data_IF_373752705499
#
_entry.id   IF_373752705499
#
_cell.length_a   1.000
_cell.length_b   1.000
_cell.length_c   1.000
_cell.angle_alpha   90.00
_cell.angle_beta   90.00
_cell.angle_gamma   90.00
#
_symmetry.space_group_name_H-M   'P 1'
#
loop_
_entity.id
_entity.type
_entity.pdbx_description
1 polymer ?
#
# COMPACT_ATOMS: atom_id res chain seq x y z
N UNK A 1 24.74 41.38 -39.82
CA UNK A 1 25.27 40.81 -38.28
C UNK A 1 24.29 40.56 -37.36
N UNK A 2 23.33 41.73 -37.70
CA UNK A 2 21.72 41.55 -36.81
C UNK A 2 20.41 40.08 -36.96
N UNK A 3 20.73 39.38 -38.57
CA UNK A 3 20.24 38.20 -38.27
C UNK A 3 20.73 36.70 -37.74
N UNK A 4 21.81 37.26 -37.39
CA UNK A 4 22.39 35.81 -36.59
C UNK A 4 22.17 35.89 -35.02
N UNK A 5 22.11 36.94 -34.59
CA UNK A 5 22.18 37.78 -33.26
C UNK A 5 20.35 37.05 -32.89
N UNK A 6 19.44 37.41 -33.80
CA UNK A 6 17.95 37.30 -33.56
C UNK A 6 17.79 35.54 -33.87
N UNK A 7 18.45 34.71 -33.96
CA UNK A 7 18.37 33.37 -34.07
C UNK A 7 19.02 32.77 -32.98
N UNK A 8 20.57 33.29 -32.34
CA UNK A 8 20.67 32.62 -31.04
C UNK A 8 20.09 33.45 -30.29
N UNK A 9 19.21 34.50 -29.75
CA UNK A 9 18.10 34.76 -29.39
C UNK A 9 16.83 34.00 -29.03
N UNK A 10 16.31 33.80 -30.13
CA UNK A 10 15.55 32.35 -30.34
C UNK A 10 15.78 31.26 -29.50
N UNK A 11 16.77 30.76 -30.10
CA UNK A 11 17.28 29.47 -29.52
C UNK A 11 17.85 29.41 -28.29
N UNK A 12 18.22 30.73 -27.50
CA UNK A 12 18.20 30.26 -26.09
C UNK A 12 16.70 30.96 -25.12
N UNK A 13 16.00 31.20 -25.77
CA UNK A 13 15.18 31.33 -25.42
C UNK A 13 14.12 29.80 -25.56
N UNK A 14 14.06 29.50 -26.16
CA UNK A 14 13.48 27.83 -26.72
C UNK A 14 14.64 26.72 -25.45
N UNK A 15 15.30 27.43 -25.10
CA UNK A 15 16.73 26.41 -24.22
C UNK A 15 15.84 26.76 -22.81
N UNK A 16 15.59 27.90 -22.74
CA UNK A 16 14.84 28.23 -21.13
C UNK A 16 13.47 28.22 -20.88
N UNK A 17 12.97 27.34 -22.13
CA UNK A 17 11.03 26.38 -21.86
C UNK A 17 11.77 25.05 -21.34
N UNK A 18 12.68 24.82 -20.58
CA UNK A 18 13.35 23.43 -20.05
C UNK A 18 12.46 23.02 -18.82
N UNK A 19 11.76 22.35 -18.97
CA UNK A 19 10.42 21.56 -18.53
C UNK A 19 10.76 21.92 -16.89
N UNK A 20 10.35 22.30 -16.00
CA UNK A 20 10.12 22.33 -14.89
C UNK A 20 8.82 21.58 -14.07
N UNK A 21 9.74 20.11 -13.83
CA UNK A 21 8.95 19.01 -13.39
C UNK A 21 8.50 19.23 -11.78
N UNK A 22 7.49 20.09 -11.93
CA UNK A 22 6.98 20.39 -10.48
C UNK A 22 6.23 19.10 -9.47
N UNK A 23 7.19 18.37 -8.89
CA UNK A 23 6.38 17.60 -8.07
C UNK A 23 6.04 17.58 -6.78
N UNK A 24 4.88 18.36 -7.35
CA UNK A 24 3.81 18.03 -5.98
C UNK A 24 4.26 16.48 -5.04
N UNK A 25 4.86 17.41 -4.29
CA UNK A 25 4.64 16.25 -3.01
C UNK A 25 3.51 16.54 -2.17
N UNK A 26 2.69 15.31 -1.90
CA UNK A 26 2.15 16.14 -0.49
C UNK A 26 2.68 16.41 0.63
N UNK A 27 2.80 17.37 1.40
CA UNK A 27 3.49 18.14 2.59
C UNK A 27 3.14 16.83 3.66
N UNK A 28 3.96 16.61 4.26
CA UNK A 28 4.03 15.88 5.57
C UNK A 28 4.07 16.42 6.76
N UNK A 29 3.49 17.64 6.60
CA UNK A 29 3.41 18.71 7.63
C UNK A 29 1.83 19.39 7.62
N UNK A 30 1.69 20.13 8.88
CA UNK A 30 0.55 20.83 8.83
C UNK A 30 0.48 22.02 9.62
N UNK A 31 0.34 23.32 8.78
CA UNK A 31 0.39 24.74 9.33
C UNK A 31 -0.98 24.61 10.44
N UNK A 32 -0.31 25.04 11.63
CA UNK A 32 -1.57 25.23 12.87
C UNK A 32 -0.75 26.70 13.41
N UNK A 33 -2.17 27.34 13.36
CA UNK A 33 -2.46 28.71 13.78
C UNK A 33 -3.18 28.78 15.56
N UNK A 34 -2.54 29.66 16.15
CA UNK A 34 -3.24 29.93 17.54
C UNK A 34 -3.51 31.35 18.00
N UNK A 35 -3.36 31.87 18.82
CA UNK A 35 -3.80 33.04 19.20
C UNK A 35 -3.50 32.42 21.15
N UNK A 36 -1.77 33.00 21.26
CA UNK A 36 -1.50 33.06 22.83
C UNK A 36 -2.22 34.22 23.06
N UNK A 37 -3.04 33.92 24.52
CA UNK A 37 -3.29 34.98 25.59
C UNK A 37 -2.61 34.97 27.04
N UNK A 38 -2.42 36.25 27.52
CA UNK A 38 -1.95 36.33 29.37
C UNK A 38 -3.23 36.07 29.96
N UNK A 39 -3.20 35.58 30.99
CA UNK A 39 -4.39 35.78 32.38
C UNK A 39 -5.25 36.80 32.11
N UNK A 40 -4.86 38.19 31.38
CA UNK A 40 -5.86 38.80 31.14
C UNK A 40 -6.94 38.66 29.92
N UNK A 41 -6.60 37.41 29.25
CA UNK A 41 -7.36 37.63 27.84
C UNK A 41 -6.66 38.52 26.93
N UNK A 42 -5.38 39.32 26.86
CA UNK A 42 -5.00 40.19 25.97
C UNK A 42 -3.55 38.83 25.38
N UNK A 43 -3.46 39.51 24.21
CA UNK A 43 -2.43 38.88 23.42
C UNK A 43 -0.88 39.31 24.10
N UNK A 44 -0.22 38.08 24.06
CA UNK A 44 1.34 38.10 24.60
C UNK A 44 1.68 39.09 23.78
N UNK A 45 3.02 39.26 24.20
CA UNK A 45 3.78 40.49 23.62
C UNK A 45 5.18 39.87 22.49
N UNK A 46 5.20 40.64 22.06
CA UNK A 46 5.67 39.98 20.61
C UNK A 46 7.22 39.49 21.42
N UNK A 47 7.62 38.24 20.43
CA UNK A 47 8.95 37.55 20.97
C UNK A 47 8.64 35.99 20.74
N UNK A 48 9.93 35.44 20.94
CA UNK A 48 10.51 33.95 20.74
C UNK A 48 9.95 33.32 22.31
N UNK A 49 9.14 32.00 21.60
CA UNK A 49 8.13 31.53 22.89
C UNK A 49 8.64 30.16 22.38
N UNK A 50 8.99 29.28 23.19
CA UNK A 50 8.76 27.73 23.22
C UNK A 50 7.99 27.10 23.42
N UNK A 51 7.14 26.73 22.66
CA UNK A 51 6.13 25.64 22.15
C UNK A 51 6.34 24.39 21.53
N UNK A 52 5.69 24.02 23.15
CA UNK A 52 5.82 22.05 22.87
C UNK A 52 4.28 21.63 22.10
N UNK A 53 4.48 20.99 20.78
CA UNK A 53 2.87 20.40 21.00
C UNK A 53 2.94 19.09 20.75
N UNK A 54 1.70 18.31 20.83
CA UNK A 54 1.80 16.58 21.54
C UNK A 54 0.46 16.26 20.50
N UNK A 55 0.16 15.25 20.18
CA UNK A 55 -0.76 14.24 19.78
C UNK A 55 -1.29 13.37 21.18
N UNK A 56 -2.28 12.96 21.30
CA UNK A 56 -2.80 12.54 21.77
C UNK A 56 -4.39 11.68 21.22
N UNK A 57 -4.53 10.45 22.26
CA UNK A 57 -5.20 9.38 21.50
C UNK A 57 -6.68 9.61 22.63
N UNK A 58 -6.83 10.24 23.39
CA UNK A 58 -7.83 10.97 24.14
C UNK A 58 -7.89 12.31 24.61
N UNK A 59 -8.87 12.80 24.88
CA UNK A 59 -9.01 14.46 25.73
C UNK A 59 -8.63 14.57 26.69
N UNK A 60 -8.16 13.52 27.47
CA UNK A 60 -7.18 13.78 29.16
C UNK A 60 -5.59 13.39 28.92
N UNK A 61 -5.27 14.59 29.46
CA UNK A 61 -3.78 13.75 29.69
C UNK A 61 -3.49 12.76 30.46
N UNK A 62 -4.36 12.49 31.27
CA UNK A 62 -4.19 11.59 32.63
C UNK A 62 -4.92 10.46 32.32
N UNK A 63 -5.38 10.46 31.08
CA UNK A 63 -6.41 8.68 30.67
C UNK A 63 -6.15 8.61 29.59
N UNK A 64 -4.98 9.33 29.03
CA UNK A 64 -4.75 9.14 27.08
C UNK A 64 -3.91 8.99 27.03
N UNK A 65 -3.52 8.18 26.03
CA UNK A 65 -1.71 8.07 25.87
C UNK A 65 -1.43 9.13 25.06
N UNK A 66 0.05 9.72 25.14
CA UNK A 66 0.95 10.56 23.86
C UNK A 66 1.42 9.41 23.03
N UNK A 67 1.10 10.27 21.80
CA UNK A 67 1.25 9.02 20.05
C UNK A 67 2.76 10.01 19.72
N UNK A 68 2.89 11.11 19.61
CA UNK A 68 3.52 12.28 18.98
C UNK A 68 3.92 13.72 19.70
N UNK A 69 5.02 13.90 19.86
CA UNK A 69 5.34 15.57 19.87
C UNK A 69 6.44 16.05 19.25
N UNK A 70 6.63 17.35 19.19
CA UNK A 70 7.72 18.42 19.20
C UNK A 70 7.60 19.58 19.85
N UNK A 71 8.73 20.37 20.06
CA UNK A 71 9.31 21.22 19.97
C UNK A 71 10.04 22.52 19.36
N UNK A 72 9.28 23.48 19.36
CA UNK A 72 9.77 24.60 17.96
C UNK A 72 9.72 26.00 18.78
N UNK A 73 10.88 26.63 18.80
CA UNK A 73 10.84 27.97 19.19
C UNK A 73 10.09 29.25 18.12
N UNK A 74 8.91 29.53 18.60
CA UNK A 74 8.15 30.47 17.55
C UNK A 74 8.19 31.85 17.73
N UNK A 75 8.34 32.78 16.54
CA UNK A 75 8.25 34.18 17.00
C UNK A 75 7.14 34.38 17.36
N UNK A 76 6.10 35.08 18.35
CA UNK A 76 4.91 35.33 18.09
C UNK A 76 4.74 36.87 18.13
N UNK A 77 3.92 37.18 17.08
CA UNK A 77 3.34 38.34 17.27
C UNK A 77 1.85 39.10 17.15
N UNK A 78 1.73 40.04 18.15
CA UNK A 78 0.29 40.41 18.51
C UNK A 78 -0.51 38.98 19.58
N UNK A 79 0.10 38.28 19.98
CA UNK A 79 -0.48 37.09 20.36
C UNK A 79 -0.37 35.99 19.05
N UNK A 80 -0.11 36.36 17.91
CA UNK A 80 -1.01 35.44 16.33
C UNK A 80 0.77 34.63 16.47
N UNK A 81 0.53 33.21 16.30
CA UNK A 81 1.49 32.96 15.67
C UNK A 81 0.72 31.25 15.00
N UNK A 82 1.95 31.23 13.70
CA UNK A 82 1.58 30.13 12.72
C UNK A 82 2.83 29.31 13.02
N UNK A 83 2.93 27.74 12.86
CA UNK A 83 3.55 26.73 12.95
C UNK A 83 3.59 25.67 12.11
N UNK A 84 4.26 24.96 11.16
CA UNK A 84 4.33 23.94 10.37
C UNK A 84 4.91 22.35 11.35
N UNK A 85 3.69 22.07 12.10
CA UNK A 85 4.02 21.01 13.27
C UNK A 85 4.27 19.57 11.57
N UNK A 86 5.28 18.65 12.56
CA UNK A 86 5.85 17.65 11.73
C UNK A 86 7.18 18.10 10.80
N UNK A 87 7.49 19.04 10.94
CA UNK A 87 8.72 19.67 10.53
C UNK A 87 9.88 19.56 11.00
N UNK A 88 9.92 19.23 12.52
CA UNK A 88 11.20 19.32 13.21
C UNK A 88 11.30 17.79 13.87
N UNK A 89 9.75 16.67 14.18
CA UNK A 89 9.71 15.64 14.21
C UNK A 89 8.65 14.90 13.26
N UNK A 90 8.69 14.50 12.42
CA UNK A 90 8.46 14.08 11.44
C UNK A 90 6.75 12.98 12.12
N UNK A 91 5.28 12.94 11.77
CA UNK A 91 4.51 12.35 12.14
C UNK A 91 4.84 10.99 11.42
N UNK A 92 4.90 9.86 12.61
CA UNK A 92 4.93 8.39 12.60
C UNK A 92 3.90 8.08 11.63
N UNK A 93 4.03 7.15 11.41
CA UNK A 93 2.41 5.87 10.06
C UNK A 93 2.13 5.39 11.41
N UNK A 94 1.67 5.23 12.64
CA UNK A 94 0.98 4.86 13.30
C UNK A 94 -0.25 5.93 13.73
N UNK A 95 -0.20 7.49 13.63
CA UNK A 95 -1.30 8.13 13.05
C UNK A 95 -2.35 8.29 12.21
N UNK A 96 -2.94 7.50 12.35
CA UNK A 96 -4.19 6.90 11.40
C UNK A 96 -4.72 7.74 11.26
N UNK A 97 -5.49 8.53 12.72
CA UNK A 97 -6.74 9.89 12.76
C UNK A 97 -7.85 8.76 11.92
N UNK A 98 -8.08 7.12 12.52
CA UNK A 98 -8.96 6.76 12.39
C UNK A 98 -10.30 6.90 13.60
N UNK A 99 -9.60 7.09 14.53
CA UNK A 99 -10.19 7.72 15.79
C UNK A 99 -9.88 9.46 15.79
N UNK A 100 -10.91 9.89 16.73
CA UNK A 100 -10.12 11.69 16.96
C UNK A 100 -9.21 11.61 17.65
N UNK A 101 -8.24 12.26 17.28
CA UNK A 101 -6.98 12.84 18.53
C UNK A 101 -7.02 14.41 18.87
N UNK A 102 -6.01 14.35 19.81
CA UNK A 102 -6.17 15.22 20.19
C UNK A 102 -4.96 16.38 20.74
N UNK A 103 -5.02 17.66 20.51
CA UNK A 103 -3.90 18.37 20.33
C UNK A 103 -3.30 18.92 22.00
N UNK A 104 -2.45 18.91 22.47
CA UNK A 104 -1.87 19.62 23.71
C UNK A 104 -0.68 20.47 23.17
N UNK A 105 -0.86 21.51 23.70
CA UNK A 105 -0.09 23.02 23.31
C UNK A 105 0.47 23.03 24.93
N UNK A 106 1.96 22.91 24.68
CA UNK A 106 2.80 23.76 26.39
C UNK A 106 3.44 25.07 25.67
N UNK A 107 3.20 26.00 26.32
CA UNK A 107 4.27 27.31 26.57
C UNK A 107 5.41 27.60 27.43
N UNK A 108 6.43 27.41 26.95
CA UNK A 108 7.71 27.76 27.79
C UNK A 108 7.84 26.54 29.27
N UNK A 109 7.28 25.52 28.95
CA UNK A 109 7.04 24.16 29.55
C UNK A 109 6.14 24.76 31.03
N UNK A 110 5.40 25.47 30.80
CA UNK A 110 4.34 25.05 31.84
C UNK A 110 3.19 24.33 31.28
N UNK A 111 1.69 24.38 32.04
CA UNK A 111 1.01 23.17 31.88
C UNK A 111 0.56 23.39 30.25
N UNK A 112 -0.18 21.73 29.65
CA UNK A 112 -0.77 21.81 28.45
C UNK A 112 -2.02 22.93 28.60
N UNK A 113 -2.20 23.27 27.84
CA UNK A 113 -2.90 24.39 27.14
C UNK A 113 -4.52 23.67 26.82
N UNK A 114 -6.07 24.00 27.63
CA UNK A 114 -7.49 22.96 27.72
C UNK A 114 -8.29 24.16 27.50
N UNK A 115 -9.43 23.66 26.24
CA UNK A 115 -10.37 24.02 26.05
C UNK A 115 -11.42 23.56 27.05
N UNK A 116 -12.33 24.02 27.89
CA UNK A 116 -13.22 23.83 28.79
C UNK A 116 -12.65 22.43 29.76
N UNK A 117 -11.32 22.56 30.34
CA UNK A 117 -10.70 21.33 30.97
C UNK A 117 -10.08 20.37 30.22
N UNK A 118 -10.20 20.30 28.52
CA UNK A 118 -9.88 19.02 28.01
C UNK A 118 -8.86 19.61 27.25
N UNK A 119 -8.25 18.66 26.39
CA UNK A 119 -7.27 18.84 25.09
C UNK A 119 -7.91 19.02 23.61
N UNK A 120 -7.02 20.23 23.10
CA UNK A 120 -7.95 20.72 21.63
C UNK A 120 -8.28 19.40 21.13
N UNK A 121 -9.52 19.32 20.76
CA UNK A 121 -10.11 18.05 19.72
C UNK A 121 -9.61 18.88 18.14
N UNK A 122 -8.88 17.65 17.44
CA UNK A 122 -8.66 18.20 16.37
C UNK A 122 -9.85 18.06 14.76
N UNK A 123 -10.11 18.82 14.53
CA UNK A 123 -10.83 19.37 13.28
C UNK A 123 -10.62 18.47 12.21
N UNK A 124 -11.65 17.83 11.47
CA UNK A 124 -11.09 17.06 10.41
C UNK A 124 -10.24 17.45 9.46
N UNK A 125 -9.77 18.44 9.04
CA UNK A 125 -8.98 18.80 7.88
C UNK A 125 -7.36 18.39 8.39
N UNK A 126 -7.40 17.77 9.52
CA UNK A 126 -6.02 16.79 9.83
C UNK A 126 -6.06 15.25 9.40
N UNK A 127 -7.11 14.89 8.94
CA UNK A 127 -6.92 13.97 8.82
C UNK A 127 -6.12 13.75 6.93
N UNK A 128 -5.97 14.76 6.21
CA UNK A 128 -5.32 15.10 4.99
C UNK A 128 -3.99 14.42 4.65
N UNK A 129 -3.56 14.18 5.98
CA UNK A 129 -2.03 13.28 5.97
C UNK A 129 -2.16 12.13 5.75
N UNK A 130 -3.79 11.70 5.34
CA UNK A 130 -3.70 10.37 4.95
C UNK A 130 -4.13 10.65 3.58
N UNK A 131 -4.00 11.54 2.73
CA UNK A 131 -4.14 11.54 1.40
C UNK A 131 -2.96 10.79 0.43
N UNK A 132 -1.47 11.00 1.33
CA UNK A 132 -0.82 10.13 0.43
C UNK A 132 -1.59 8.07 0.30
N UNK A 133 -1.69 7.81 1.69
CA UNK A 133 -1.97 6.27 1.49
C UNK A 133 -3.82 6.24 1.02
N UNK A 134 -4.47 7.33 0.87
CA UNK A 134 -6.07 6.80 0.51
C UNK A 134 -6.36 7.94 -0.99
N UNK A 135 -4.99 8.54 -1.48
CA UNK A 135 -5.02 8.49 -2.90
C UNK A 135 -5.84 8.02 -3.93
N UNK A 136 -6.70 8.50 -4.49
CA UNK A 136 -6.87 7.64 -6.28
C UNK A 136 -5.78 7.15 -6.52
N UNK A 137 -5.66 5.77 -7.27
CA UNK A 137 -4.37 4.91 -7.22
C UNK A 137 -3.96 5.26 -8.51
N UNK A 138 -2.90 6.17 -8.65
CA UNK A 138 -2.15 6.13 -10.28
C UNK A 138 -1.58 5.11 -10.55
N UNK A 139 -2.36 4.93 -11.90
CA UNK A 139 -2.14 3.89 -12.99
C UNK A 139 -0.85 4.42 -14.06
N UNK A 140 -0.17 3.67 -13.95
CA UNK A 140 0.83 3.83 -15.35
C UNK A 140 1.40 2.26 -15.99
N UNK A 141 1.62 2.66 -17.11
CA UNK A 141 2.02 1.66 -18.23
C UNK A 141 3.28 1.98 -18.45
N UNK A 142 4.01 0.69 -18.24
CA UNK A 142 5.89 0.53 -18.59
C UNK A 142 5.86 -0.33 -19.73
N UNK A 143 6.45 -0.16 -20.36
CA UNK A 143 7.45 -1.33 -21.27
C UNK A 143 9.03 -1.29 -21.48
N UNK A 144 9.36 -0.65 -20.45
CA UNK A 144 11.09 -0.80 -20.12
C UNK A 144 10.94 -1.27 -18.56
N UNK A 145 12.30 -1.52 -17.95
CA UNK A 145 12.73 -1.44 -16.54
C UNK A 145 12.52 -0.07 -15.92
N UNK A 146 11.59 -0.91 -14.85
CA UNK A 146 11.29 0.88 -14.29
C UNK A 146 11.52 0.87 -12.57
N UNK A 147 12.20 1.93 -12.43
CA UNK A 147 12.13 1.57 -10.52
C UNK A 147 11.03 2.29 -10.27
N UNK A 148 9.93 1.39 -9.23
CA UNK A 148 8.98 2.02 -8.78
C UNK A 148 9.25 3.20 -7.73
N UNK A 149 8.56 4.49 -8.08
CA UNK A 149 8.30 5.49 -7.05
C UNK A 149 7.50 6.07 -6.59
N UNK A 150 7.28 6.80 -5.34
CA UNK A 150 5.87 7.28 -4.79
C UNK A 150 4.59 7.45 -5.84
N UNK A 151 4.79 8.07 -7.07
CA UNK A 151 3.81 8.00 -8.42
C UNK A 151 3.64 7.28 -8.71
N UNK A 152 3.63 5.87 -8.31
CA UNK A 152 3.29 4.28 -8.81
C UNK A 152 2.02 3.75 -7.87
N UNK A 153 1.26 3.31 -8.12
CA UNK A 153 0.55 2.73 -7.13
C UNK A 153 -0.33 1.61 -8.00
N UNK A 154 -0.66 1.65 -9.18
CA UNK A 154 -0.88 0.37 -10.16
C UNK A 154 0.04 0.44 -11.65
N UNK A 155 0.61 -0.82 -11.80
CA UNK A 155 1.75 -0.74 -12.85
C UNK A 155 1.67 -1.92 -13.90
N UNK A 156 0.92 -1.56 -15.19
CA UNK A 156 0.47 -1.95 -15.97
C UNK A 156 1.68 -2.42 -16.87
N UNK A 157 2.58 -3.64 -17.10
CA UNK A 157 3.83 -3.77 -17.50
C UNK A 157 3.59 -4.83 -18.73
N UNK A 158 4.29 -4.18 -20.04
CA UNK A 158 4.40 -4.38 -20.76
C UNK A 158 6.00 -5.22 -21.26
N UNK A 159 6.59 -6.17 -21.95
CA UNK A 159 7.26 -6.59 -22.42
C UNK A 159 8.21 -7.50 -21.56
N UNK A 160 9.23 -7.80 -22.04
CA UNK A 160 10.55 -8.61 -20.85
C UNK A 160 11.69 -7.93 -19.96
N UNK A 161 10.68 -7.07 -19.21
CA UNK A 161 11.04 -6.51 -18.04
C UNK A 161 11.17 -6.57 -16.51
N UNK A 162 12.33 -5.71 -16.00
CA UNK A 162 12.24 -5.76 -14.31
C UNK A 162 11.95 -4.49 -14.04
N UNK A 163 10.79 -4.93 -12.47
CA UNK A 163 10.37 -3.69 -11.57
C UNK A 163 11.42 -4.20 -10.52
N UNK A 164 11.89 -2.59 -10.29
CA UNK A 164 12.29 -2.48 -8.87
C UNK A 164 11.12 -1.90 -7.48
N UNK A 165 11.23 -2.44 -6.77
CA UNK A 165 10.05 -2.24 -5.47
C UNK A 165 11.21 -1.25 -5.00
N UNK A 166 10.05 -0.07 -4.16
CA UNK A 166 10.83 0.81 -3.07
C UNK A 166 11.11 0.11 -1.74
N UNK A 167 11.64 0.56 -1.49
CA UNK A 167 12.00 0.27 0.08
C UNK A 167 10.81 0.01 1.24
N UNK A 168 10.49 -1.48 1.44
CA UNK A 168 9.41 -1.66 2.24
C UNK A 168 9.74 -1.01 3.68
N UNK A 169 10.85 -0.61 4.25
CA UNK A 169 11.08 0.03 5.57
C UNK A 169 10.45 1.76 5.50
N UNK A 170 10.53 2.21 4.42
CA UNK A 170 10.30 3.86 4.12
C UNK A 170 9.12 4.02 3.66
N UNK A 171 7.95 2.16 3.32
CA UNK A 171 6.97 2.37 2.77
C UNK A 171 6.05 2.07 3.29
N UNK A 172 6.12 1.90 4.67
CA UNK A 172 5.13 1.10 5.71
C UNK A 172 3.55 0.95 5.47
N UNK A 173 2.80 0.38 5.29
CA UNK A 173 1.53 0.11 4.50
C UNK A 173 0.87 0.56 3.56
N UNK A 174 2.05 1.08 2.75
CA UNK A 174 1.83 1.10 1.10
C UNK A 174 1.46 -0.26 0.17
N UNK A 175 0.49 0.16 -0.60
CA UNK A 175 -0.19 -0.92 -1.54
C UNK A 175 0.16 -0.75 -2.67
N UNK A 176 1.09 -2.27 -3.16
CA UNK A 176 1.10 -1.86 -4.69
C UNK A 176 0.47 -2.71 -5.37
N UNK A 177 -0.19 -2.71 -6.90
CA UNK A 177 -0.65 -3.89 -7.38
C UNK A 177 0.22 -3.20 -9.06
N UNK A 178 0.93 -4.61 -9.11
CA UNK A 178 1.62 -4.77 -10.55
C UNK A 178 0.60 -6.25 -11.53
N UNK A 179 0.47 -5.58 -12.66
CA UNK A 179 -0.57 -6.02 -13.70
C UNK A 179 0.50 -6.80 -15.02
N UNK A 180 1.05 -7.30 -15.63
CA UNK A 180 1.69 -7.97 -16.63
C UNK A 180 0.47 -7.95 -17.82
N UNK A 181 0.42 -7.12 -18.51
CA UNK A 181 -0.37 -6.77 -19.45
C UNK A 181 0.43 -7.41 -20.48
N UNK A 182 1.21 -7.67 -20.64
CA UNK A 182 1.91 -8.51 -22.32
C UNK A 182 2.16 -10.22 -22.18
N UNK A 183 2.27 -10.49 -23.13
CA UNK A 183 3.22 -11.99 -23.41
C UNK A 183 4.02 -12.48 -23.01
N UNK A 184 5.00 -11.87 -22.60
CA UNK A 184 6.14 -11.88 -21.78
C UNK A 184 6.57 -11.70 -19.95
N UNK A 185 7.79 -12.48 -19.76
CA UNK A 185 7.84 -12.24 -18.36
C UNK A 185 8.21 -10.91 -17.71
N UNK A 186 7.51 -9.99 -16.52
CA UNK A 186 7.57 -9.44 -16.10
C UNK A 186 8.44 -9.42 -14.59
N UNK A 187 9.82 -9.18 -14.22
CA UNK A 187 10.59 -9.43 -12.71
C UNK A 187 10.09 -8.51 -12.08
N UNK A 188 10.17 -8.80 -10.80
CA UNK A 188 9.95 -7.97 -9.49
C UNK A 188 10.90 -8.28 -8.41
N UNK A 189 11.60 -7.02 -8.03
CA UNK A 189 13.01 -7.07 -7.58
C UNK A 189 13.20 -6.56 -6.21
N UNK A 190 13.10 -6.66 -4.89
CA UNK A 190 13.01 -5.75 -3.71
C UNK A 190 14.37 -5.23 -3.60
N UNK A 191 14.31 -3.92 -3.24
CA UNK A 191 15.92 -3.08 -2.43
C UNK A 191 16.32 -3.64 -1.08
N UNK A 192 17.49 -3.71 -1.04
CA UNK A 192 18.12 -3.77 0.16
C UNK A 192 17.79 -4.72 0.96
N UNK A 193 18.36 -5.96 0.24
CA UNK A 193 17.94 -7.56 0.80
C UNK A 193 16.39 -7.86 1.40
N UNK A 194 15.83 -7.02 1.05
CA UNK A 194 14.14 -7.35 1.64
C UNK A 194 13.75 -8.51 0.50
N UNK A 195 12.30 -8.91 1.34
CA UNK A 195 11.52 -10.12 0.35
C UNK A 195 10.14 -9.55 0.07
N UNK A 196 9.25 -10.08 -0.88
CA UNK A 196 8.21 -10.19 -1.08
C UNK A 196 8.01 -12.22 -0.63
N UNK A 197 7.14 -12.09 0.63
CA UNK A 197 6.54 -13.34 1.26
C UNK A 197 8.03 -13.98 1.54
N UNK A 198 9.19 -13.82 1.71
CA UNK A 198 10.25 -14.20 2.12
C UNK A 198 11.24 -14.59 1.10
N UNK A 199 11.05 -13.82 -0.86
CA UNK A 199 11.67 -14.96 -1.87
C UNK A 199 11.91 -13.12 -2.15
N UNK A 200 13.36 -13.12 -2.80
CA UNK A 200 13.81 -12.24 -2.94
C UNK A 200 14.16 -11.59 -4.65
N UNK A 201 12.98 -11.84 -4.89
CA UNK A 201 12.36 -12.01 -6.45
C UNK A 201 10.78 -12.36 -6.74
N UNK A 202 10.21 -11.87 -7.19
CA UNK A 202 8.68 -12.65 -7.91
C UNK A 202 8.56 -12.87 -9.34
N UNK A 203 8.36 -13.19 -10.21
CA UNK A 203 8.00 -13.41 -11.45
C UNK A 203 6.73 -13.68 -11.94
N UNK A 204 6.30 -12.56 -12.76
CA UNK A 204 4.81 -12.43 -13.35
C UNK A 204 4.37 -13.01 -14.88
N UNK A 205 5.07 -14.33 -15.41
CA UNK A 205 5.50 -15.19 -16.35
C UNK A 205 4.78 -14.92 -17.55
N UNK A 206 3.45 -14.70 -17.37
CA UNK A 206 2.10 -15.26 -18.42
C UNK A 206 1.15 -13.53 -18.51
N UNK A 207 0.43 -13.36 -19.73
CA UNK A 207 -0.54 -12.18 -19.51
C UNK A 207 -1.40 -12.62 -18.52
N UNK A 208 -2.02 -11.13 -17.95
CA UNK A 208 -3.31 -11.03 -17.01
C UNK A 208 -1.98 -11.61 -15.77
N UNK A 209 -1.09 -11.80 -15.62
CA UNK A 209 -0.22 -12.16 -14.03
C UNK A 209 -0.92 -11.15 -13.26
N UNK A 210 -1.43 -11.01 -12.24
CA UNK A 210 -1.28 -9.71 -11.18
C UNK A 210 -1.38 -9.99 -9.85
N UNK A 211 -0.16 -9.03 -8.94
CA UNK A 211 0.09 -9.21 -7.90
C UNK A 211 -0.20 -8.29 -7.31
N UNK A 212 -1.22 -8.07 -5.90
CA UNK A 212 -1.80 -7.06 -4.98
C UNK A 212 -0.46 -7.00 -3.59
N UNK A 213 0.23 -6.38 -2.83
CA UNK A 213 0.75 -7.13 -1.80
C UNK A 213 0.83 -5.35 -0.86
N UNK A 214 1.13 -5.34 -0.14
CA UNK A 214 1.58 -4.19 1.15
C UNK A 214 2.77 -4.35 1.92
N UNK A 215 3.17 -2.80 2.08
CA UNK A 215 4.62 -3.30 3.05
C UNK A 215 4.45 -3.55 4.20
N UNK A 216 4.94 -4.35 5.14
CA UNK A 216 4.70 -4.39 6.94
C UNK A 216 5.72 -3.26 7.46
N UNK A 217 6.20 -2.69 6.80
CA UNK A 217 7.42 -1.80 7.23
C UNK A 217 8.86 -2.83 7.48
N UNK A 218 8.73 -3.97 6.79
CA UNK A 218 10.44 -4.76 6.71
C UNK A 218 10.38 -5.22 5.58
N UNK A 219 9.41 -5.94 4.95
CA UNK A 219 9.26 -6.43 3.79
C UNK A 219 7.93 -6.40 2.60
N UNK A 220 7.90 -6.93 2.09
CA UNK A 220 6.18 -6.78 1.14
C UNK A 220 5.55 -8.07 1.32
N UNK A 221 4.63 -7.91 1.62
CA UNK A 221 3.80 -9.22 1.96
C UNK A 221 2.15 -9.40 0.94
N UNK A 222 1.78 -10.86 0.34
CA UNK A 222 0.77 -10.14 -0.27
C UNK A 222 -0.65 -10.11 0.09
N UNK A 223 -1.36 -9.41 -0.25
CA UNK A 223 -2.71 -8.97 -0.13
C UNK A 223 -3.79 -9.93 -0.60
N UNK A 224 -3.49 -10.96 -1.83
CA UNK A 224 -4.16 -12.23 -2.44
C UNK A 224 -3.53 -13.29 -1.89
N UNK A 225 -4.34 -13.58 -1.19
CA UNK A 225 -4.29 -15.09 -0.87
C UNK A 225 -4.03 -16.11 -1.48
N UNK A 226 -4.44 -16.22 -2.53
CA UNK A 226 -4.01 -17.12 -4.15
C UNK A 226 -3.21 -16.73 -5.17
N UNK A 227 -1.82 -16.99 -5.80
CA UNK A 227 -1.00 -16.33 -6.54
C UNK A 227 -1.92 -17.11 -7.59
N UNK A 228 -2.27 -16.89 -8.78
CA UNK A 228 -3.02 -17.33 -9.70
C UNK A 228 -2.06 -18.45 -10.50
N UNK A 229 -2.39 -19.85 -10.39
CA UNK A 229 -1.76 -20.47 -10.84
C UNK A 229 -0.77 -21.30 -9.27
N UNK A 230 -0.83 -21.17 -8.30
CA UNK A 230 -0.27 -21.28 -7.26
C UNK A 230 -0.83 -22.43 -6.35
N UNK A 231 -2.05 -23.14 -7.30
CA UNK A 231 -2.63 -24.08 -6.78
C UNK A 231 -2.53 -25.18 -8.23
N UNK A 232 -0.41 -26.15 -7.94
CA UNK A 232 -0.13 -26.97 -8.78
C UNK A 232 -0.93 -28.49 -8.06
N UNK A 233 -0.13 -29.38 -9.11
CA UNK A 233 -0.81 -30.88 -9.14
C UNK A 233 0.14 -31.03 -7.11
N UNK A 234 0.78 -30.11 -6.89
CA UNK A 234 1.75 -30.38 -5.47
C UNK A 234 0.96 -30.17 -4.56
N UNK A 235 0.16 -28.81 -4.57
CA UNK A 235 -0.78 -28.62 -3.24
C UNK A 235 -2.31 -28.84 -3.93
N UNK A 236 -2.53 -29.44 -4.76
CA UNK A 236 -3.54 -30.52 -4.87
C UNK A 236 -2.46 -32.35 -4.40
N UNK A 237 -2.05 -32.22 -3.59
CA UNK A 237 -1.50 -33.71 -3.27
C UNK A 237 -2.90 -34.54 -2.70
N UNK A 238 -2.48 -35.90 -3.51
CA UNK A 238 -3.12 -36.98 -3.15
C UNK A 238 -4.19 -37.31 -1.22
N UNK A 239 -5.29 -36.67 -1.51
CA UNK A 239 -6.28 -36.54 -0.66
C UNK A 239 -6.76 -35.49 -0.48
N UNK A 240 -5.86 -33.96 -0.70
CA UNK A 240 -6.39 -32.59 -0.93
C UNK A 240 -8.18 -32.04 -1.39
N UNK A 241 -8.50 -33.30 -2.48
CA UNK A 241 -9.47 -33.33 -2.78
C UNK A 241 -10.30 -34.49 -1.79
N UNK A 242 -11.14 -34.21 -1.21
CA UNK A 242 -11.52 -35.16 -0.33
C UNK A 242 -12.97 -35.90 -0.67
N UNK A 243 -13.50 -36.51 -0.47
CA UNK A 243 -14.66 -37.37 -1.18
C UNK A 243 -16.13 -36.81 -0.92
N UNK A 244 -16.06 -35.67 0.50
CA UNK A 244 -16.43 -35.19 0.64
C UNK A 244 -16.92 -33.63 0.04
N UNK A 245 -15.30 -33.36 -0.75
CA UNK A 245 -15.88 -32.33 -1.95
C UNK A 245 -16.17 -32.72 -3.43
N UNK A 246 -16.65 -34.08 -3.58
CA UNK A 246 -16.93 -33.82 -4.57
C UNK A 246 -17.79 -35.08 -4.79
N UNK A 247 -19.42 -34.70 -4.07
CA UNK A 247 -20.04 -34.60 -3.86
C UNK A 247 -21.39 -34.59 -5.14
N UNK A 248 -21.27 -35.61 -6.26
CA UNK A 248 -22.38 -35.91 -7.23
C UNK A 248 -21.97 -37.15 -8.03
N UNK A 249 -22.51 -36.94 -9.05
CA UNK A 249 -21.75 -38.26 -10.22
C UNK A 249 -20.68 -37.72 -10.80
N UNK A 250 -19.77 -38.25 -10.84
CA UNK A 250 -18.71 -38.06 -11.35
C UNK A 250 -18.60 -38.78 -12.90
N UNK A 251 -19.17 -37.72 -14.05
CA UNK A 251 -19.02 -38.66 -15.16
C UNK A 251 -17.80 -39.14 -16.19
N UNK A 252 -18.20 -40.19 -16.35
CA UNK A 252 -17.12 -41.09 -17.01
C UNK A 252 -16.29 -40.86 -17.95
N UNK A 253 -16.53 -39.75 -18.56
CA UNK A 253 -15.54 -38.77 -19.56
C UNK A 253 -14.10 -38.14 -18.40
N UNK A 254 -14.34 -38.08 -17.13
CA UNK A 254 -13.53 -37.92 -16.48
C UNK A 254 -12.87 -38.54 -15.43
N UNK A 255 -13.32 -39.91 -15.77
CA UNK A 255 -12.39 -40.76 -15.51
C UNK A 255 -11.26 -41.23 -16.21
N UNK A 256 -9.98 -41.14 -16.19
CA UNK A 256 -8.91 -41.69 -16.88
C UNK A 256 -8.25 -42.96 -16.14
N UNK A 257 -8.75 -43.78 -16.71
CA UNK A 257 -8.53 -45.41 -16.09
C UNK A 257 -8.07 -46.19 -17.73
N UNK A 258 -6.31 -46.67 -16.83
CA UNK A 258 -5.51 -47.20 -17.76
C UNK A 258 -6.48 -49.19 -18.40
N UNK A 259 -6.02 -49.39 -19.03
CA UNK A 259 -7.08 -50.85 -19.37
C UNK A 259 -5.94 -51.72 -18.17
N UNK A 260 -6.89 -52.50 -17.51
CA UNK A 260 -7.02 -53.12 -16.13
C UNK A 260 -6.22 -52.83 -15.10
N UNK A 261 -6.78 -51.44 -14.95
CA UNK A 261 -6.18 -50.42 -13.76
C UNK A 261 -7.86 -51.37 -12.59
N UNK A 262 -8.73 -51.45 -13.21
CA UNK A 262 -10.18 -51.78 -11.89
C UNK A 262 -9.47 -53.00 -11.62
N UNK A 263 -9.35 -53.51 -10.34
CA UNK A 263 -9.36 -54.96 -10.12
C UNK A 263 -10.86 -55.72 -10.15
N UNK A 264 -10.88 -56.98 -10.59
CA UNK A 264 -12.25 -57.07 -10.74
C UNK A 264 -12.87 -57.43 -9.20
N UNK A 265 -12.16 -57.54 -8.24
CA UNK A 265 -12.92 -57.88 -6.97
C UNK A 265 -13.05 -56.13 -6.55
N UNK A 266 -12.99 -54.81 -7.02
CA UNK A 266 -13.67 -53.99 -6.75
C UNK A 266 -15.02 -53.48 -7.69
N UNK A 267 -14.91 -54.72 -9.07
CA UNK A 267 -15.85 -54.46 -9.56
C UNK A 267 -17.33 -54.62 -8.86
N UNK A 268 -18.38 -53.93 -8.25
CA UNK A 268 -19.48 -54.47 -7.77
C UNK A 268 -20.53 -54.37 -8.70
N UNK A 269 -20.34 -55.82 -9.24
CA UNK A 269 -21.01 -56.79 -10.46
C UNK A 269 -21.78 -57.13 -9.47
N UNK A 270 -22.96 -56.55 -9.07
CA UNK A 270 -23.87 -57.98 -8.36
C UNK A 270 -24.16 -58.92 -9.77
N UNK A 271 -23.85 -60.39 -9.22
CA UNK A 271 -24.51 -61.41 -9.75
C UNK A 271 -25.41 -61.48 -10.95
N UNK A 272 -26.38 -60.61 -10.87
CA UNK A 272 -27.60 -60.29 -11.32
C UNK A 272 -27.52 -59.76 -12.84
N UNK A 273 -26.31 -58.54 -13.10
CA UNK A 273 -26.03 -57.82 -14.04
C UNK A 273 -25.87 -58.17 -15.39
N UNK A 274 -24.60 -59.29 -15.32
CA UNK A 274 -24.30 -60.16 -16.21
C UNK A 274 -24.67 -61.57 -16.22
N UNK A 275 -26.02 -61.94 -16.91
CA UNK A 275 -26.33 -63.51 -16.91
C UNK A 275 -25.87 -63.84 -18.45
N UNK A 276 -26.22 -65.50 -18.05
CA UNK A 276 -25.65 -66.05 -19.38
C UNK A 276 -26.60 -65.45 -20.68
N UNK A 277 -27.63 -65.19 -20.31
CA UNK A 277 -28.52 -64.54 -22.11
C UNK A 277 -27.95 -63.09 -22.22
N UNK A 278 -26.89 -62.39 -21.54
CA UNK A 278 -26.74 -61.30 -22.37
C UNK A 278 -25.26 -61.34 -22.33
N UNK A 279 -24.33 -62.51 -22.23
CA UNK A 279 -23.10 -63.18 -22.69
C UNK A 279 -23.60 -64.23 -24.19
N UNK A 280 -24.84 -64.49 -24.29
CA UNK A 280 -25.30 -65.84 -25.09
C UNK A 280 -25.68 -64.57 -26.33
N UNK A 281 -25.68 -63.30 -26.36
CA UNK A 281 -25.88 -62.33 -27.64
C UNK A 281 -24.51 -61.90 -28.36
N UNK A 282 -23.62 -63.11 -28.65
CA UNK A 282 -22.45 -62.41 -29.14
C UNK A 282 -22.98 -63.51 -30.73
N UNK A 283 -23.88 -62.75 -31.00
CA UNK A 283 -23.64 -62.51 -33.07
C UNK A 283 -21.99 -62.20 -33.50
N UNK A 284 -21.18 -62.40 -33.17
CA UNK A 284 -20.03 -62.59 -34.03
C UNK A 284 -20.11 -62.32 -35.46
#
# INVERSE_FOLDING_TARGET
MNLRLNYLMIAFCLLMIGTFSANAQVPGHVTFMGFLTDTSDVGVEDGNYSLKFSMWDGDSETTANKLWEETQTIFVQKGIYSVELGSSNPFPNTLTFANPYYLGVQVNGGDLLKANGNLLNLASTWTAFRSKTSAGRIIRSVSQNHTISDTDDIILADGNIGLTLPSAIENNGRILTIKNIGTQSVSLTPTNGQTIEGSASLLLDQQNNTVTFVSDGQNWVYLNQIKFGSIDGAKLVDASVTVTKLTGSIPYSMLNIADNEIEYTKLNITDSAISGAKLADASV
#
